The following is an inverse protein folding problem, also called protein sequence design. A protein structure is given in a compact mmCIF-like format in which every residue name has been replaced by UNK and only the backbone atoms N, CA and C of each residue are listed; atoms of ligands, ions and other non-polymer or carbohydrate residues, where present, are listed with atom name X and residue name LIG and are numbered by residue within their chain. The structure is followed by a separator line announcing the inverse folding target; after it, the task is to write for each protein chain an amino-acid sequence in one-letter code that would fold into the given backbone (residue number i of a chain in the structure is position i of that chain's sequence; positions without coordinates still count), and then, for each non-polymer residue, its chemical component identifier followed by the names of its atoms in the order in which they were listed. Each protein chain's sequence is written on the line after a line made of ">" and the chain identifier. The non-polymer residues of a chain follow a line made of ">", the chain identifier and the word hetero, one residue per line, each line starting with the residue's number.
data_IF_735354577960
#
_entry.id   IF_735354577960
#
_cell.length_a   1.000
_cell.length_b   1.000
_cell.length_c   1.000
_cell.angle_alpha   90.00
_cell.angle_beta   90.00
_cell.angle_gamma   90.00
#
_symmetry.space_group_name_H-M   'P 1'
#
loop_
_entity.id
_entity.type
_entity.pdbx_description
1 polymer ?
#
# COMPACT_ATOMS: atom_id res chain seq x y z
N UNK A 1 18.92 -8.12 -9.69
CA UNK A 1 17.91 -8.07 -10.11
C UNK A 1 17.30 -6.98 -9.64
N UNK A 2 16.90 -6.11 -9.68
CA UNK A 2 16.46 -4.26 -9.37
C UNK A 2 14.94 -5.38 -8.66
N UNK A 3 14.89 -4.51 -7.26
CA UNK A 3 13.80 -5.15 -6.42
C UNK A 3 12.56 -3.89 -7.30
N UNK A 4 11.41 -4.82 -7.17
CA UNK A 4 9.83 -4.55 -7.70
C UNK A 4 9.54 -2.51 -7.36
N UNK A 5 8.78 -2.08 -8.19
CA UNK A 5 8.54 -0.82 -7.81
C UNK A 5 7.20 -0.60 -6.46
N UNK A 6 6.47 -1.71 -6.46
CA UNK A 6 5.49 -2.09 -5.88
C UNK A 6 5.19 -2.95 -5.67
N UNK A 7 4.76 -3.21 -4.41
CA UNK A 7 3.97 -4.35 -3.98
C UNK A 7 3.13 -4.47 -2.80
N UNK A 8 2.23 -5.52 -2.71
CA UNK A 8 1.45 -5.80 -1.73
C UNK A 8 1.97 -6.43 -0.26
N UNK A 9 1.60 -6.06 0.62
CA UNK A 9 1.74 -6.58 1.96
C UNK A 9 0.30 -7.35 2.40
N UNK A 10 0.87 -8.67 2.33
CA UNK A 10 -0.38 -9.23 3.18
C UNK A 10 0.08 -10.75 4.19
N UNK A 11 -0.22 -11.53 4.44
CA UNK A 11 0.19 -12.83 4.88
C UNK A 11 1.61 -13.22 3.92
N UNK A 12 1.98 -12.54 2.89
CA UNK A 12 2.88 -12.61 1.83
C UNK A 12 3.11 -11.67 0.98
N UNK A 13 3.80 -11.01 0.85
CA UNK A 13 4.27 -10.05 -0.18
C UNK A 13 4.29 -10.42 -1.39
N UNK A 14 3.47 -9.35 -2.07
CA UNK A 14 3.62 -9.56 -3.98
C UNK A 14 3.87 -9.18 -4.74
N UNK A 15 4.89 -8.82 -5.21
CA UNK A 15 5.54 -7.99 -6.63
C UNK A 15 4.74 -7.04 -7.33
N UNK A 16 4.62 -5.76 -7.75
CA UNK A 16 4.01 -5.37 -9.11
C UNK A 16 4.82 -4.52 -9.33
N UNK A 17 4.44 -4.05 -11.16
CA UNK A 17 5.34 -3.51 -11.72
C UNK A 17 4.92 -1.89 -11.83
N UNK A 18 3.06 -2.01 -11.72
CA UNK A 18 2.42 -0.92 -11.86
C UNK A 18 1.89 -0.74 -10.61
N UNK A 19 1.17 0.63 -10.10
CA UNK A 19 0.75 0.86 -9.11
C UNK A 19 -0.79 -0.03 -9.45
N UNK A 20 -1.82 -0.09 -10.26
CA UNK A 20 -2.88 -0.09 -10.68
C UNK A 20 -2.73 -1.74 -10.48
N UNK A 21 -2.07 -2.55 -10.86
CA UNK A 21 -1.50 -3.62 -10.92
C UNK A 21 -2.13 -4.18 -9.44
N UNK A 22 -1.09 -3.90 -9.03
CA UNK A 22 -1.00 -3.73 -7.28
C UNK A 22 -2.56 -2.97 -6.55
N UNK A 23 -2.87 -2.23 -6.72
CA UNK A 23 -4.17 -1.66 -6.49
C UNK A 23 -5.72 -2.66 -6.76
N UNK A 24 -5.35 -3.20 -8.16
CA UNK A 24 -6.42 -4.31 -8.73
C UNK A 24 -6.65 -6.02 -8.34
N UNK A 25 -5.42 -5.70 -7.80
CA UNK A 25 -4.95 -6.90 -6.93
C UNK A 25 -5.45 -6.89 -5.67
N UNK A 26 -4.90 -5.73 -4.55
CA UNK A 26 -5.15 -5.59 -3.58
C UNK A 26 -6.98 -5.87 -3.52
N UNK A 27 -7.37 -5.08 -4.11
CA UNK A 27 -8.96 -4.88 -4.27
C UNK A 27 -9.79 -6.55 -4.24
N UNK A 28 -9.24 -7.89 -5.04
CA UNK A 28 -9.90 -8.97 -5.11
C UNK A 28 -9.17 -9.88 -3.86
N UNK A 29 -8.41 -9.67 -3.06
CA UNK A 29 -7.97 -10.54 -2.24
C UNK A 29 -8.03 -10.11 -0.67
N UNK A 30 -7.66 -8.93 0.05
CA UNK A 30 -7.28 -8.42 1.28
C UNK A 30 -7.51 -6.93 1.32
N UNK A 31 -7.75 -6.40 2.53
CA UNK A 31 -7.96 -5.10 2.89
C UNK A 31 -5.98 -5.07 3.51
N UNK A 32 -5.46 -4.70 2.19
CA UNK A 32 -4.03 -4.78 2.33
C UNK A 32 -3.41 -2.90 2.09
N UNK A 33 -2.10 -3.05 2.36
CA UNK A 33 -1.26 -2.29 2.53
C UNK A 33 -0.42 -2.38 1.21
N UNK A 34 -0.39 -1.41 0.32
CA UNK A 34 0.57 -1.03 -1.05
C UNK A 34 1.63 -0.86 -0.42
N UNK A 35 2.96 -1.37 -0.63
CA UNK A 35 4.31 -0.39 -0.86
C UNK A 35 4.55 0.24 -2.13
N UNK A 36 5.02 1.22 -1.97
CA UNK A 36 6.01 1.67 -3.15
C UNK A 36 7.60 2.17 -2.91
N UNK A 37 8.50 1.74 -3.68
CA UNK A 37 9.76 2.14 -3.16
C UNK A 37 10.05 3.48 -4.19
N UNK A 38 10.40 4.00 -2.73
CA UNK A 38 11.31 5.23 -3.28
C UNK A 38 13.31 4.66 -3.06
N UNK A 39 13.29 5.48 -3.75
CA UNK A 39 14.84 5.50 -3.87
C UNK A 39 15.41 6.72 -3.24
N UNK A 40 16.27 6.35 -2.17
CA UNK A 40 16.99 7.62 -1.46
C UNK A 40 17.90 8.20 -1.73
N UNK A 41 18.57 9.77 -2.00
CA UNK A 41 19.58 10.46 -2.24
C UNK A 41 20.79 10.03 -2.27
N UNK A 42 21.06 9.01 -0.89
CA UNK A 42 22.34 8.54 -0.67
C UNK A 42 22.55 6.48 -1.16
N UNK A 43 21.42 6.80 -2.21
CA UNK A 43 21.41 5.32 -2.86
C UNK A 43 20.96 4.39 -1.39
N UNK A 44 20.23 4.90 -1.02
CA UNK A 44 19.19 3.55 -0.21
C UNK A 44 17.87 3.69 -0.65
N UNK A 45 17.16 2.88 0.28
CA UNK A 45 15.87 2.81 -0.30
C UNK A 45 14.97 2.58 0.53
N UNK A 46 14.03 3.60 0.84
CA UNK A 46 12.84 3.51 1.67
C UNK A 46 11.26 2.87 0.83
N UNK A 47 10.51 2.51 2.07
CA UNK A 47 9.09 2.03 1.70
C UNK A 47 8.37 3.08 1.98
N UNK A 48 7.01 3.84 1.25
CA UNK A 48 5.91 4.79 1.52
C UNK A 48 4.73 3.66 1.39
N UNK A 49 4.10 3.50 2.54
CA UNK A 49 3.04 3.00 2.80
C UNK A 49 1.65 3.38 1.99
N UNK A 50 1.20 2.96 1.14
CA UNK A 50 -0.04 3.73 0.31
C UNK A 50 -1.06 2.56 1.24
N UNK A 51 -1.39 3.03 1.86
CA UNK A 51 -2.69 2.56 2.49
C UNK A 51 -3.82 2.66 2.15
N UNK A 52 -4.36 1.70 1.71
CA UNK A 52 -5.90 1.32 1.05
C UNK A 52 -6.64 0.53 2.51
N UNK A 53 -6.95 1.74 2.66
CA UNK A 53 -8.09 1.94 3.77
C UNK A 53 -9.38 2.07 3.05
N UNK A 54 -10.83 1.42 3.05
CA UNK A 54 -11.96 2.09 3.43
C UNK A 54 -11.86 2.91 4.38
N UNK A 55 -11.33 3.80 4.11
CA UNK A 55 -11.87 5.24 5.43
C UNK A 55 -12.82 6.27 4.93
N UNK A 56 -13.49 6.39 6.39
CA UNK A 56 -14.66 6.93 6.42
C UNK A 56 -14.19 8.23 7.56
N UNK A 57 -14.53 9.75 7.01
CA UNK A 57 -14.38 10.25 8.14
C UNK A 57 -14.91 10.35 8.98
N UNK A 58 -14.39 10.17 10.02
CA UNK A 58 -15.59 10.39 11.55
C UNK A 58 -15.59 11.64 12.04
N UNK A 59 -16.95 12.61 11.81
CA UNK A 59 -17.22 13.89 12.08
C UNK A 59 -16.99 14.24 13.72
N UNK A 60 -17.46 13.02 14.37
CA UNK A 60 -17.40 13.24 16.15
C UNK A 60 -16.26 13.09 16.56
N UNK A 61 -15.07 12.30 15.99
CA UNK A 61 -13.74 12.39 16.26
C UNK A 61 -12.40 13.44 16.03
N UNK A 62 -13.14 13.58 14.35
CA UNK A 62 -12.29 14.81 13.78
C UNK A 62 -11.05 13.72 13.18
N UNK A 63 -11.06 12.80 12.62
CA UNK A 63 -10.45 12.02 12.26
C UNK A 63 -10.55 11.04 11.51
N UNK A 64 -9.98 10.59 10.59
CA UNK A 64 -10.47 9.10 9.52
C UNK A 64 -10.53 8.31 10.31
N UNK A 65 -11.37 6.93 9.74
CA UNK A 65 -11.11 6.02 10.70
C UNK A 65 -11.21 4.75 9.84
N UNK A 66 -10.25 4.23 9.31
CA UNK A 66 -10.20 2.60 8.68
C UNK A 66 -11.21 1.72 9.48
N UNK A 67 -12.15 1.52 7.80
CA UNK A 67 -12.95 0.18 8.28
C UNK A 67 -12.25 -1.32 7.74
N UNK A 68 -11.95 -1.95 9.33
CA UNK A 68 -11.37 -3.18 9.14
C UNK A 68 -12.34 -4.00 8.84
N UNK A 69 -13.02 -4.00 8.06
CA UNK A 69 -14.44 -5.25 7.15
C UNK A 69 -14.11 -6.29 6.97
#
# INVERSE_FOLDING_TARGET
>A
MKPPRYFVDARRSVPFDTLEDAKAFARQNFPAVILERADQPDGGVSWNEILRFDWRWDPARGEPVIDFA
#
